data_IF_620228105606
#
_entry.id   IF_620228105606
#
_cell.length_a   1.000
_cell.length_b   1.000
_cell.length_c   1.000
_cell.angle_alpha   90.00
_cell.angle_beta   90.00
_cell.angle_gamma   90.00
#
_symmetry.space_group_name_H-M   'P 1'
#
loop_
_entity.id
_entity.type
_entity.pdbx_description
1 polymer ?
#
# COMPACT_ATOMS: atom_id res chain seq x y z
N UNK A 1 2.28 -9.96 -1.55
CA UNK A 1 2.03 -8.56 -2.45
C UNK A 1 0.48 -8.31 -2.37
N UNK A 2 0.24 -7.07 -2.19
CA UNK A 2 -1.01 -6.78 -2.00
C UNK A 2 -1.69 -5.54 -2.87
N UNK A 3 -0.73 -5.32 -4.05
CA UNK A 3 -0.85 -4.09 -4.68
C UNK A 3 -1.41 -4.66 -6.02
N UNK A 4 -2.92 -4.49 -6.28
CA UNK A 4 -3.67 -5.19 -7.84
C UNK A 4 -4.00 -4.07 -8.71
N UNK A 5 -4.31 -4.60 -9.96
CA UNK A 5 -4.80 -3.55 -10.87
C UNK A 5 -5.53 -4.28 -12.11
N UNK A 6 -6.50 -2.80 -12.49
CA UNK A 6 -7.47 -3.53 -13.09
C UNK A 6 -7.62 -1.72 -14.20
N UNK A 7 -7.21 -2.22 -15.50
CA UNK A 7 -7.20 -1.35 -16.86
C UNK A 7 -6.09 -2.13 -17.72
N UNK A 8 -6.08 -1.19 -18.62
CA UNK A 8 -4.91 -0.88 -19.92
C UNK A 8 -3.91 -0.05 -20.20
N UNK A 9 -2.70 -0.14 -20.21
CA UNK A 9 -1.83 0.80 -20.43
C UNK A 9 -1.63 0.98 -22.28
N UNK A 10 -1.46 2.10 -22.82
CA UNK A 10 -1.79 3.25 -21.87
C UNK A 10 -3.35 3.71 -21.71
N UNK A 11 -3.00 4.19 -20.70
CA UNK A 11 -4.92 4.39 -20.64
C UNK A 11 -5.06 4.55 -18.48
N UNK A 12 -6.30 4.91 -18.10
CA UNK A 12 -6.53 5.02 -17.09
C UNK A 12 -6.79 3.76 -16.45
N UNK A 13 -5.88 3.33 -15.72
CA UNK A 13 -5.80 1.62 -14.72
C UNK A 13 -5.82 1.89 -13.12
N UNK A 14 -7.08 1.33 -12.57
CA UNK A 14 -7.33 1.59 -11.01
C UNK A 14 -6.18 0.59 -10.31
N UNK A 15 -5.67 0.99 -9.13
CA UNK A 15 -5.03 0.12 -8.51
C UNK A 15 -6.02 -0.04 -6.90
N UNK A 16 -6.02 -1.06 -6.53
CA UNK A 16 -6.52 -1.49 -5.01
C UNK A 16 -5.42 -2.04 -4.33
N UNK A 17 -4.66 -1.46 -3.42
CA UNK A 17 -4.31 -1.62 -2.30
C UNK A 17 -4.69 -1.95 -1.12
N UNK A 18 -3.60 -3.29 -0.29
CA UNK A 18 -4.45 -3.36 1.35
C UNK A 18 -3.23 -3.34 1.72
N UNK A 19 -3.56 -3.34 3.27
CA UNK A 19 -2.26 -3.20 4.24
C UNK A 19 -2.17 -4.75 4.35
N UNK A 20 0.15 -5.21 4.32
CA UNK A 20 0.47 -6.57 4.57
C UNK A 20 0.37 -6.17 6.16
N UNK A 21 0.38 -5.17 6.99
CA UNK A 21 0.35 -5.84 8.30
C UNK A 21 -0.47 -6.63 8.87
N UNK A 22 0.03 -7.50 9.47
CA UNK A 22 -0.98 -8.54 10.56
C UNK A 22 -1.96 -7.80 11.39
N UNK A 23 -3.36 -8.28 10.54
CA UNK A 23 -4.45 -7.87 11.66
C UNK A 23 -5.24 -6.54 10.88
N UNK A 24 -4.41 -5.81 10.14
CA UNK A 24 -4.86 -4.77 9.53
C UNK A 24 -6.22 -5.39 8.45
N UNK A 25 -6.99 -4.56 8.39
CA UNK A 25 -7.93 -4.68 7.27
C UNK A 25 -8.13 -3.54 6.33
N UNK A 26 -7.17 -2.29 6.79
CA UNK A 26 -6.82 -1.48 5.71
C UNK A 26 -7.06 -1.12 4.12
N UNK A 27 -7.53 -0.64 3.56
CA UNK A 27 -7.64 -0.99 1.58
C UNK A 27 -7.94 0.54 1.20
N UNK A 28 -7.17 0.78 0.51
CA UNK A 28 -7.57 2.35 -0.23
C UNK A 28 -7.69 1.81 -2.03
N UNK A 29 -8.24 2.48 -2.84
CA UNK A 29 -8.53 1.74 -4.12
C UNK A 29 -8.29 3.73 -4.96
N UNK A 30 -7.61 3.59 -5.95
CA UNK A 30 -7.37 5.03 -6.37
C UNK A 30 -6.89 4.61 -8.09
N UNK A 31 -7.07 5.45 -8.82
CA UNK A 31 -6.75 5.64 -10.11
C UNK A 31 -6.01 6.35 -10.74
N UNK A 32 -5.35 6.13 -11.67
CA UNK A 32 -3.61 7.05 -12.68
C UNK A 32 -4.84 6.41 -13.96
N UNK A 33 -3.88 7.34 -14.63
CA UNK A 33 -4.00 7.47 -16.09
C UNK A 33 -1.90 7.09 -15.99
N UNK A 34 -2.30 6.06 -16.97
CA UNK A 34 -0.70 5.97 -17.03
C UNK A 34 -0.41 6.43 -18.94
N UNK A 35 0.29 6.84 -18.94
CA UNK A 35 0.23 7.52 -20.83
C UNK A 35 1.48 6.66 -21.46
N UNK A 36 2.34 5.58 -20.61
CA UNK A 36 3.62 4.33 -21.05
C UNK A 36 2.55 3.49 -20.95
N UNK A 37 3.28 2.56 -22.52
CA UNK A 37 2.25 1.17 -22.58
C UNK A 37 3.18 0.22 -21.44
N UNK A 38 4.30 0.55 -21.15
CA UNK A 38 5.65 0.08 -20.34
C UNK A 38 6.06 -1.20 -21.16
N UNK A 39 7.24 -1.71 -21.03
CA UNK A 39 7.98 -2.55 -22.06
C UNK A 39 6.74 -4.24 -22.08
N UNK A 40 7.57 -4.14 -23.41
CA UNK A 40 6.64 -5.54 -23.40
C UNK A 40 7.28 -6.71 -23.12
N UNK A 41 6.56 -8.08 -22.62
CA UNK A 41 6.85 -8.97 -21.66
C UNK A 41 8.32 -9.94 -22.55
N UNK A 42 8.53 -9.87 -23.39
CA UNK A 42 9.33 -10.56 -24.27
C UNK A 42 10.84 -10.22 -24.50
N UNK A 43 10.63 -8.52 -24.07
CA UNK A 43 11.70 -7.35 -24.28
C UNK A 43 11.98 -7.23 -22.81
N UNK A 44 11.09 -7.48 -21.79
CA UNK A 44 11.72 -6.81 -20.55
C UNK A 44 10.59 -7.50 -19.34
N UNK A 45 10.85 -8.98 -18.82
CA UNK A 45 10.06 -9.24 -18.20
C UNK A 45 9.01 -8.91 -16.58
N UNK A 46 10.57 -8.58 -16.03
CA UNK A 46 10.50 -7.91 -14.38
C UNK A 46 10.23 -6.36 -15.14
N UNK A 47 10.55 -5.42 -16.08
CA UNK A 47 9.43 -4.35 -16.05
C UNK A 47 8.12 -4.25 -16.73
N UNK A 48 7.87 -5.24 -17.35
CA UNK A 48 6.43 -5.54 -17.61
C UNK A 48 5.79 -5.66 -16.21
N UNK A 49 6.30 -6.46 -15.55
CA UNK A 49 5.90 -6.92 -14.36
C UNK A 49 5.36 -5.71 -13.14
N UNK A 50 6.30 -4.80 -13.22
CA UNK A 50 6.77 -3.41 -12.59
C UNK A 50 6.28 -2.52 -12.52
N UNK A 51 5.44 -2.37 -14.03
CA UNK A 51 5.48 -1.04 -14.51
C UNK A 51 4.80 -0.22 -13.92
N UNK A 52 3.18 -0.98 -13.56
CA UNK A 52 2.49 -0.05 -12.79
C UNK A 52 2.76 -0.05 -11.01
N UNK A 53 3.63 -0.74 -10.64
CA UNK A 53 3.85 -0.36 -8.99
C UNK A 53 4.87 0.53 -9.17
N UNK A 54 5.86 0.47 -10.09
CA UNK A 54 6.91 1.70 -9.85
C UNK A 54 6.09 3.07 -10.28
N UNK A 55 5.35 3.25 -11.32
CA UNK A 55 4.22 3.82 -11.80
C UNK A 55 3.44 4.66 -10.73
N UNK A 56 2.93 4.00 -9.99
CA UNK A 56 2.21 4.33 -8.49
C UNK A 56 2.87 4.44 -7.38
N UNK A 57 3.98 3.91 -7.53
CA UNK A 57 5.14 4.28 -6.00
C UNK A 57 5.03 5.84 -5.46
N UNK A 58 4.93 6.91 -5.89
CA UNK A 58 4.93 8.13 -5.63
C UNK A 58 3.32 8.53 -5.15
N UNK A 59 2.55 8.36 -6.04
CA UNK A 59 1.13 8.78 -5.56
C UNK A 59 0.58 7.67 -4.33
N UNK A 60 1.22 6.20 -4.29
CA UNK A 60 1.01 6.01 -2.73
C UNK A 60 1.68 6.04 -1.41
N UNK A 61 2.73 6.54 -2.22
CA UNK A 61 3.47 7.88 -0.66
C UNK A 61 2.84 9.01 -0.60
N UNK A 62 2.08 9.44 -1.07
CA UNK A 62 1.25 10.76 -0.90
C UNK A 62 0.26 10.13 -0.31
N UNK A 63 -0.24 9.28 -0.63
CA UNK A 63 -1.40 8.84 0.50
C UNK A 63 -1.32 8.51 2.04
N UNK A 64 0.32 8.47 1.99
CA UNK A 64 0.50 8.25 3.42
C UNK A 64 0.81 6.86 3.35
N UNK A 65 0.96 5.75 2.57
CA UNK A 65 1.51 4.45 2.57
C UNK A 65 3.30 4.40 2.49
N UNK A 66 3.36 3.65 3.04
CA UNK A 66 5.00 3.06 2.91
C UNK A 66 4.83 1.69 2.42
N UNK A 67 5.70 1.53 1.45
CA UNK A 67 6.53 -0.25 1.60
C UNK A 67 7.49 -0.76 2.26
N UNK A 68 7.59 -1.57 3.15
CA UNK A 68 8.38 -1.97 3.93
C UNK A 68 8.97 -3.04 3.49
N UNK A 69 10.21 -3.09 3.47
CA UNK A 69 11.22 -4.01 2.38
C UNK A 69 10.97 -5.24 2.90
N UNK A 70 10.46 -6.39 2.37
CA UNK A 70 10.13 -7.34 2.84
C UNK A 70 9.19 -7.85 3.35
N UNK A 71 8.22 -6.71 4.03
CA UNK A 71 6.60 -6.72 4.72
C UNK A 71 5.59 -6.62 3.71
N UNK A 72 5.74 -5.91 2.57
CA UNK A 72 4.79 -5.02 1.93
C UNK A 72 4.50 -3.48 2.39
N UNK A 73 3.57 -3.50 1.71
CA UNK A 73 3.17 -1.76 1.60
C UNK A 73 2.13 -2.33 2.85
N UNK A 74 2.38 -1.09 3.86
CA UNK A 74 1.61 -0.74 5.28
C UNK A 74 0.67 0.79 4.86
N UNK A 75 -0.36 0.54 5.85
CA UNK A 75 -0.97 1.95 5.70
C UNK A 75 -0.74 3.13 6.69
N UNK A 76 -1.00 4.29 6.68
CA UNK A 76 -0.75 4.98 7.54
C UNK A 76 -0.75 4.76 9.20
N UNK A 77 -2.14 4.55 9.12
CA UNK A 77 -1.78 3.65 11.05
C UNK A 77 -0.82 3.05 11.06
N UNK A 78 -0.53 1.42 10.30
CA UNK A 78 0.58 0.90 10.78
C UNK A 78 1.77 1.89 10.50
N UNK A 79 1.95 2.55 9.24
CA UNK A 79 3.67 3.15 9.52
C UNK A 79 3.87 4.39 10.71
N UNK A 80 2.80 4.85 10.98
CA UNK A 80 2.68 5.56 12.19
C UNK A 80 3.54 4.97 13.32
N UNK A 81 4.50 5.24 14.14
CA UNK A 81 5.82 5.13 15.14
C UNK A 81 4.36 4.96 16.04
N UNK A 82 3.91 4.30 16.89
CA UNK A 82 2.68 4.22 17.65
C UNK A 82 2.99 5.63 19.10
N UNK A 83 2.33 7.01 18.34
CA UNK A 83 2.48 7.93 19.13
C UNK A 83 1.56 7.36 19.93
N UNK A 84 2.07 7.35 20.89
CA UNK A 84 1.74 6.62 22.76
C UNK A 84 0.27 7.03 22.98
N UNK A 85 -0.83 5.92 22.51
CA UNK A 85 -1.80 5.71 23.12
C UNK A 85 -1.46 5.23 24.73
N UNK A 86 -1.38 6.02 25.35
CA UNK A 86 -1.26 6.11 26.82
C UNK A 86 -1.79 4.75 27.50
N UNK A 87 -0.56 3.38 27.74
CA UNK A 87 -1.43 2.07 28.27
C UNK A 87 -2.93 2.83 29.21
N UNK A 88 -3.72 2.25 28.42
CA UNK A 88 -5.20 2.38 30.09
C UNK A 88 -4.52 0.82 30.75
N UNK A 89 -3.97 1.34 31.98
CA UNK A 89 -3.43 0.49 32.90
C UNK A 89 -4.57 0.36 33.27
N UNK A 90 -5.04 -0.74 33.33
CA UNK A 90 -6.48 -1.29 34.18
C UNK A 90 -6.13 -0.79 35.76
N UNK A 91 -6.94 0.28 36.16
CA UNK A 91 -7.18 1.01 37.46
C UNK A 91 -6.91 0.17 38.24
N UNK A 92 -6.45 0.32 39.74
CA UNK A 92 -7.12 -0.73 40.69
C UNK A 92 -7.88 0.29 41.56
N UNK A 93 -8.95 -0.68 41.39
CA UNK A 93 -10.29 -0.53 42.18
C UNK A 93 -10.53 -2.34 43.13
N UNK A 94 -10.12 -1.07 44.47
CA UNK A 94 -10.17 -1.91 45.70
C UNK A 94 -11.55 -2.54 45.57
N UNK A 95 -12.12 -4.06 46.48
CA UNK A 95 -13.22 -4.59 47.00
C UNK A 95 -13.15 -4.84 48.50
N UNK A 96 -13.58 -4.63 49.18
CA UNK A 96 -13.80 -4.40 50.97
C UNK A 96 -14.21 -5.66 51.17
#
# INVERSE_FOLDING_TARGET
MSLTTAGKTPGPVRFYLACDHRGCDARTTFDLVIPDPGPSRDDDLWGYLLHHAHTATPHIKELGWAYINGDGYWCPDCCAPAHHHPRSLPGPTSHT
#
